data_IF_060262043972
#
_entry.id   IF_060262043972
#
_cell.length_a   1.000
_cell.length_b   1.000
_cell.length_c   1.000
_cell.angle_alpha   90.00
_cell.angle_beta   90.00
_cell.angle_gamma   90.00
#
_symmetry.space_group_name_H-M   'P 1'
#
loop_
_entity.id
_entity.type
_entity.pdbx_description
1 polymer ?
#
# COMPACT_ATOMS: atom_id res chain seq x y z
N UNK A 1 9.64 -16.40 -28.24
CA UNK A 1 8.70 -16.27 -27.39
C UNK A 1 9.42 -15.18 -26.18
N UNK A 2 8.72 -13.93 -26.84
CA UNK A 2 8.81 -12.62 -25.39
C UNK A 2 8.06 -12.96 -24.14
N UNK A 3 8.23 -14.14 -23.26
CA UNK A 3 7.54 -13.93 -22.10
C UNK A 3 7.77 -12.71 -21.47
N UNK A 4 6.75 -11.85 -21.63
CA UNK A 4 7.35 -10.93 -20.75
C UNK A 4 6.73 -10.91 -19.33
N UNK A 5 7.17 -11.25 -18.42
CA UNK A 5 6.98 -11.72 -16.74
C UNK A 5 5.82 -10.75 -16.31
N UNK A 6 6.26 -9.36 -16.82
CA UNK A 6 5.89 -8.65 -16.08
C UNK A 6 4.25 -7.55 -17.07
N UNK A 7 3.67 -8.74 -17.68
CA UNK A 7 2.89 -8.29 -18.78
C UNK A 7 1.85 -8.12 -17.68
N UNK A 8 0.55 -7.12 -18.07
CA UNK A 8 -0.68 -6.38 -17.62
C UNK A 8 -1.30 -7.79 -16.56
N UNK A 9 -0.99 -8.77 -17.59
CA UNK A 9 -2.11 -9.96 -17.34
C UNK A 9 -1.49 -10.77 -16.26
N UNK A 10 0.07 -11.00 -16.18
CA UNK A 10 0.66 -11.62 -15.06
C UNK A 10 0.34 -10.94 -13.97
N UNK A 11 0.89 -9.63 -13.87
CA UNK A 11 0.45 -8.97 -12.95
C UNK A 11 -1.08 -8.83 -12.32
N UNK A 12 -1.87 -8.54 -12.93
CA UNK A 12 -3.26 -9.11 -13.20
C UNK A 12 -3.87 -10.61 -11.56
N UNK A 13 -2.95 -11.22 -12.41
CA UNK A 13 -3.23 -13.12 -11.88
C UNK A 13 -2.41 -13.11 -10.56
N UNK A 14 -1.13 -11.95 -10.28
CA UNK A 14 -0.73 -12.61 -9.21
C UNK A 14 -0.66 -11.80 -8.29
N UNK A 15 -1.36 -10.32 -8.33
CA UNK A 15 -1.95 -9.39 -7.77
C UNK A 15 -3.35 -10.03 -6.99
N UNK A 16 -4.15 -10.59 -7.99
CA UNK A 16 -5.68 -11.80 -7.53
C UNK A 16 -5.23 -12.61 -6.41
N UNK A 17 -4.17 -13.22 -6.37
CA UNK A 17 -3.58 -14.42 -5.61
C UNK A 17 -3.41 -13.82 -4.08
N UNK A 18 -2.41 -12.91 -4.47
CA UNK A 18 -2.54 -11.71 -3.11
C UNK A 18 -3.18 -11.00 -2.39
N UNK A 19 -4.20 -10.69 -3.27
CA UNK A 19 -5.71 -10.00 -2.58
C UNK A 19 -6.20 -10.71 -1.93
N UNK A 20 -6.36 -12.12 -2.16
CA UNK A 20 -6.60 -13.15 -1.28
C UNK A 20 -6.00 -13.51 -0.40
N UNK A 21 -4.74 -13.49 -0.06
CA UNK A 21 -3.66 -13.81 1.05
C UNK A 21 -4.12 -12.81 2.27
N UNK A 22 -4.47 -11.35 1.57
CA UNK A 22 -4.72 -10.33 2.26
C UNK A 22 -5.81 -10.03 2.75
N UNK A 23 -6.67 -10.54 2.19
CA UNK A 23 -7.98 -11.08 2.79
C UNK A 23 -8.15 -12.38 4.37
N UNK A 24 -7.05 -13.18 3.52
CA UNK A 24 -7.34 -14.50 5.17
C UNK A 24 -6.19 -14.06 5.94
N UNK A 25 -5.34 -13.05 5.94
CA UNK A 25 -4.44 -12.46 7.11
C UNK A 25 -5.57 -11.68 7.65
N UNK A 26 -6.15 -10.75 7.42
CA UNK A 26 -6.94 -9.69 7.99
C UNK A 26 -8.09 -10.76 8.70
N UNK A 27 -8.50 -11.69 8.15
CA UNK A 27 -9.72 -12.31 8.80
C UNK A 27 -9.21 -13.11 9.59
N UNK A 28 -7.68 -13.66 9.50
CA UNK A 28 -6.97 -14.52 10.88
C UNK A 28 -7.20 -13.39 12.55
N UNK A 29 -6.64 -11.94 11.84
CA UNK A 29 -5.94 -11.20 12.78
C UNK A 29 -7.36 -10.81 13.82
N UNK A 30 -9.30 -11.26 13.35
CA UNK A 30 -9.87 -10.40 13.95
C UNK A 30 -10.54 -11.79 14.46
N UNK A 31 -10.74 -13.01 13.56
CA UNK A 31 -11.09 -14.28 13.88
C UNK A 31 -10.67 -15.01 15.47
N UNK A 32 -9.09 -15.06 15.47
CA UNK A 32 -8.15 -15.86 16.03
C UNK A 32 -8.25 -15.32 17.39
N UNK A 33 -8.20 -14.71 17.53
CA UNK A 33 -9.15 -13.74 19.24
C UNK A 33 -10.17 -14.66 19.92
N UNK A 34 -10.91 -14.83 18.66
CA UNK A 34 -12.45 -15.24 19.53
C UNK A 34 -12.77 -16.97 19.30
N UNK A 35 -11.28 -17.29 18.97
CA UNK A 35 -11.68 -18.63 18.70
C UNK A 35 -11.10 -19.89 19.76
N UNK A 36 -10.63 -19.41 20.36
CA UNK A 36 -9.58 -19.91 21.61
C UNK A 36 -8.79 -20.84 21.56
N UNK A 37 -8.50 -21.95 22.04
CA UNK A 37 -7.46 -23.07 21.97
C UNK A 37 -7.36 -23.64 20.30
N UNK A 38 -5.88 -23.99 19.87
CA UNK A 38 -5.68 -23.92 18.65
C UNK A 38 -5.11 -25.37 18.22
N UNK A 39 -5.54 -26.07 17.22
CA UNK A 39 -5.10 -27.17 16.91
C UNK A 39 -3.85 -26.80 16.32
N UNK A 40 -3.01 -27.99 16.10
CA UNK A 40 -1.56 -28.06 15.02
C UNK A 40 -1.37 -27.49 13.83
N UNK A 41 -2.81 -27.48 13.08
CA UNK A 41 -2.96 -26.58 11.72
C UNK A 41 -2.89 -25.07 12.24
N UNK A 42 -4.00 -24.59 12.99
CA UNK A 42 -4.15 -23.37 13.31
C UNK A 42 -2.44 -22.72 13.41
N UNK A 43 -1.56 -23.42 14.58
CA UNK A 43 -0.32 -22.87 14.86
C UNK A 43 0.55 -22.71 13.69
N UNK A 44 0.52 -23.98 12.32
CA UNK A 44 1.05 -23.77 10.93
C UNK A 44 0.54 -22.61 10.22
N UNK A 45 -0.71 -21.98 10.23
CA UNK A 45 -1.44 -21.33 9.73
C UNK A 45 -1.01 -20.09 10.46
N UNK A 46 -1.26 -19.80 11.71
CA UNK A 46 -0.78 -18.59 12.27
C UNK A 46 0.53 -17.96 12.05
N UNK A 47 1.25 -19.03 11.99
CA UNK A 47 3.00 -18.87 11.77
C UNK A 47 3.00 -18.16 10.45
N UNK A 48 2.38 -19.11 9.19
CA UNK A 48 2.82 -18.39 7.57
C UNK A 48 2.13 -17.34 7.37
N UNK A 49 0.86 -16.89 8.50
CA UNK A 49 0.15 -15.58 8.24
C UNK A 49 1.11 -14.16 9.39
N UNK A 50 1.84 -14.80 9.71
CA UNK A 50 2.23 -13.56 10.95
C UNK A 50 3.91 -13.53 9.73
N UNK A 51 4.12 -14.52 9.15
CA UNK A 51 5.65 -14.34 8.86
C UNK A 51 4.97 -13.84 7.28
N UNK A 52 3.90 -13.93 6.40
CA UNK A 52 3.46 -13.17 4.93
C UNK A 52 2.81 -11.96 5.30
N UNK A 53 2.80 -11.11 6.51
CA UNK A 53 2.13 -10.08 7.25
C UNK A 53 2.48 -8.61 5.82
N UNK A 54 3.58 -8.79 5.97
CA UNK A 54 4.21 -7.68 4.96
C UNK A 54 4.30 -8.28 3.79
N UNK A 55 4.94 -8.48 3.73
CA UNK A 55 5.09 -10.15 1.99
C UNK A 55 4.36 -9.79 1.18
N UNK A 56 2.76 -10.01 1.75
CA UNK A 56 2.17 -9.93 0.54
C UNK A 56 1.45 -9.14 0.62
N UNK A 57 1.91 -7.82 0.72
CA UNK A 57 1.40 -6.26 -0.01
C UNK A 57 3.23 -6.09 -1.00
N UNK A 58 4.29 -6.41 -1.17
CA UNK A 58 5.68 -6.51 -2.26
C UNK A 58 5.04 -6.43 -3.25
N UNK A 59 4.34 -7.28 -3.93
CA UNK A 59 4.42 -7.47 -4.92
C UNK A 59 3.35 -6.00 -5.72
N UNK A 60 2.27 -5.63 -4.90
CA UNK A 60 2.26 -4.42 -5.24
C UNK A 60 2.49 -3.18 -5.12
N UNK A 61 3.36 -3.34 -4.55
CA UNK A 61 4.16 -2.01 -4.32
C UNK A 61 5.17 -2.11 -5.72
N UNK A 62 6.03 -3.10 -6.02
CA UNK A 62 6.88 -3.69 -7.38
C UNK A 62 5.79 -2.93 -8.27
N UNK A 63 5.05 -3.89 -8.92
CA UNK A 63 4.37 -3.84 -10.08
C UNK A 63 3.38 -2.06 -10.27
N UNK A 64 3.39 -1.33 -9.02
CA UNK A 64 2.98 0.14 -9.54
C UNK A 64 3.90 0.20 -9.29
N UNK A 65 5.47 0.46 -8.90
CA UNK A 65 6.75 1.00 -9.55
C UNK A 65 6.91 0.62 -10.96
N UNK A 66 6.68 -0.37 -11.23
CA UNK A 66 7.28 -0.80 -12.48
C UNK A 66 6.19 -0.25 -13.43
N UNK A 67 5.10 -0.36 -13.25
CA UNK A 67 3.91 0.22 -14.44
C UNK A 67 3.91 1.70 -14.71
N UNK A 68 3.62 2.46 -13.09
CA UNK A 68 3.62 4.06 -12.98
C UNK A 68 5.12 4.63 -13.71
N UNK A 69 6.66 3.88 -13.55
CA UNK A 69 7.55 4.45 -14.23
C UNK A 69 7.88 3.81 -15.68
N UNK A 70 7.28 2.65 -16.05
CA UNK A 70 7.23 2.61 -17.62
C UNK A 70 5.78 3.76 -18.20
N UNK A 71 5.16 3.62 -17.55
CA UNK A 71 3.95 4.49 -18.18
C UNK A 71 4.61 6.02 -18.34
N UNK A 72 5.18 6.70 -17.37
CA UNK A 72 5.66 7.35 -17.52
C UNK A 72 6.99 7.89 -18.53
N UNK A 73 7.95 6.85 -19.10
CA UNK A 73 9.04 6.96 -19.57
C UNK A 73 8.26 6.81 -21.07
N UNK A 74 7.08 5.97 -21.55
CA UNK A 74 6.39 5.76 -22.65
C UNK A 74 5.96 7.42 -22.88
N UNK A 75 5.11 7.76 -22.28
CA UNK A 75 3.80 8.66 -22.52
C UNK A 75 4.38 10.17 -22.03
N UNK A 76 5.46 9.97 -21.49
CA UNK A 76 6.06 11.84 -20.99
C UNK A 76 4.70 12.24 -19.87
N UNK A 77 5.25 13.54 -19.98
CA UNK A 77 4.29 14.72 -19.44
C UNK A 77 2.43 14.43 -19.24
N UNK A 78 2.19 13.50 -20.70
CA UNK A 78 0.64 13.22 -20.80
C UNK A 78 0.36 12.36 -19.80
N UNK A 79 1.28 11.02 -19.30
CA UNK A 79 0.60 10.78 -18.07
C UNK A 79 1.03 10.97 -16.59
N UNK A 80 2.36 11.38 -17.22
CA UNK A 80 2.91 12.21 -15.28
C UNK A 80 2.24 13.30 -15.01
N UNK A 81 1.39 14.33 -15.41
CA UNK A 81 0.07 15.24 -15.38
C UNK A 81 -1.12 14.74 -14.87
N UNK A 82 -1.84 13.11 -15.14
CA UNK A 82 -2.67 12.67 -15.06
C UNK A 82 -2.56 11.58 -13.46
N UNK A 83 -1.06 11.40 -12.68
CA UNK A 83 -0.93 10.83 -12.30
C UNK A 83 -2.16 10.91 -10.59
N UNK A 84 -1.94 12.07 -10.27
CA UNK A 84 -3.21 13.09 -9.14
C UNK A 84 -4.50 12.44 -9.42
N UNK A 85 -5.24 12.66 -10.81
CA UNK A 85 -6.53 12.03 -10.88
C UNK A 85 -6.55 10.51 -11.20
N UNK A 86 -5.59 9.66 -11.67
CA UNK A 86 -5.55 8.57 -12.30
C UNK A 86 -5.41 7.74 -11.02
N UNK A 87 -4.49 8.23 -10.29
CA UNK A 87 -3.48 7.23 -9.25
C UNK A 87 -4.46 7.73 -8.00
N UNK A 88 -3.48 8.54 -7.68
CA UNK A 88 -4.07 9.38 -6.27
C UNK A 88 -5.38 9.51 -5.91
N UNK A 89 -5.95 10.10 -6.48
CA UNK A 89 -7.56 10.83 -6.05
C UNK A 89 -8.19 9.54 -6.23
N UNK A 90 -8.20 7.99 -7.11
CA UNK A 90 -9.41 7.25 -7.09
C UNK A 90 -8.81 6.10 -5.83
N UNK A 91 -7.57 6.04 -5.82
CA UNK A 91 -7.64 5.26 -4.44
C UNK A 91 -7.63 6.00 -3.25
N UNK A 92 -7.31 6.82 -2.95
CA UNK A 92 -7.95 7.56 -1.74
C UNK A 92 -9.49 7.65 -1.76
N UNK A 93 -10.61 7.79 -2.59
CA UNK A 93 -12.12 7.74 -2.95
C UNK A 93 -12.41 6.60 -2.40
N UNK A 94 -11.45 5.04 -3.00
CA UNK A 94 -12.26 3.81 -2.80
C UNK A 94 -11.74 3.32 -0.87
N UNK A 95 -10.66 4.50 -0.73
CA UNK A 95 -10.07 3.76 0.89
C UNK A 95 -11.17 4.70 1.89
N UNK A 96 -11.32 5.91 1.32
CA UNK A 96 -12.59 6.66 1.94
C UNK A 96 -14.08 6.29 2.10
N UNK A 97 -13.81 5.76 0.93
CA UNK A 97 -15.15 4.61 0.80
C UNK A 97 -15.23 3.60 2.23
N UNK A 98 -14.28 2.71 2.21
CA UNK A 98 -14.09 1.74 3.10
C UNK A 98 -14.09 2.12 4.47
N UNK A 99 -13.29 3.50 4.62
CA UNK A 99 -12.98 3.96 6.25
C UNK A 99 -14.57 4.83 6.34
N UNK A 100 -15.45 5.00 6.01
CA UNK A 100 -17.07 5.36 6.29
C UNK A 100 -17.88 4.25 6.68
N UNK A 101 -17.53 2.91 5.89
CA UNK A 101 -18.28 1.98 5.94
C UNK A 101 -17.37 0.86 7.84
N UNK A 102 -16.34 1.78 8.24
CA UNK A 102 -15.86 1.23 9.74
C UNK A 102 -16.48 2.09 10.45
N UNK A 103 -16.49 3.67 9.58
CA UNK A 103 -17.07 4.64 11.28
C UNK A 103 -18.76 4.02 11.34
N UNK A 104 -19.69 3.50 10.17
CA UNK A 104 -21.04 3.13 10.07
C UNK A 104 -21.18 2.08 11.35
N UNK A 105 -19.90 1.42 10.97
CA UNK A 105 -20.07 -0.27 11.67
C UNK A 105 -20.09 0.23 13.34
N UNK A 106 -18.67 1.12 13.43
CA UNK A 106 -18.58 1.75 14.82
C UNK A 106 -19.43 2.11 15.29
N UNK A 107 -20.31 3.35 15.02
CA UNK A 107 -21.11 3.49 15.16
C UNK A 107 -22.66 2.72 16.03
N UNK A 108 -22.77 1.79 14.49
CA UNK A 108 -23.97 0.55 14.78
C UNK A 108 -23.29 -0.48 16.06
N UNK A 109 -22.03 -0.57 16.35
CA UNK A 109 -21.57 -1.34 17.63
C UNK A 109 -21.53 -0.69 18.91
N UNK A 110 -22.12 0.43 18.73
CA UNK A 110 -21.80 1.49 20.04
C UNK A 110 -20.44 2.40 19.96
N UNK A 111 -19.09 1.66 19.20
CA UNK A 111 -18.24 2.70 19.43
C UNK A 111 -18.07 4.05 18.64
N UNK A 112 -17.57 4.67 19.61
CA UNK A 112 -17.65 6.53 19.08
C UNK A 112 -16.67 6.72 18.99
N UNK A 113 -15.69 6.49 17.61
CA UNK A 113 -14.40 7.53 17.68
C UNK A 113 -14.47 8.80 17.37
N UNK A 114 -13.46 9.54 17.76
CA UNK A 114 -13.19 10.88 18.03
C UNK A 114 -13.23 11.86 16.77
N UNK A 115 -14.32 12.96 16.15
CA UNK A 115 -13.81 13.77 15.55
C UNK A 115 -12.50 13.24 14.52
N UNK A 116 -11.64 14.05 15.28
CA UNK A 116 -10.09 13.92 14.77
C UNK A 116 -9.51 12.55 14.37
N UNK A 117 -10.29 11.56 15.15
CA UNK A 117 -9.65 10.02 14.89
C UNK A 117 -10.42 9.95 13.10
N UNK A 118 -11.58 10.29 12.78
CA UNK A 118 -12.12 10.20 11.60
C UNK A 118 -11.61 10.72 10.76
N UNK A 119 -10.87 12.27 10.91
CA UNK A 119 -10.50 13.00 10.06
C UNK A 119 -9.18 12.22 9.54
N UNK A 120 -7.98 12.19 10.91
CA UNK A 120 -6.84 11.27 10.64
C UNK A 120 -6.73 10.05 9.59
N UNK A 121 -8.26 9.03 10.02
CA UNK A 121 -8.23 7.97 9.22
C UNK A 121 -8.58 8.14 7.88
N UNK A 122 -9.56 9.29 7.33
CA UNK A 122 -9.36 9.31 5.84
C UNK A 122 -8.21 9.60 5.73
N UNK A 123 -7.88 10.55 6.23
CA UNK A 123 -5.77 11.00 4.99
C UNK A 123 -4.95 9.52 5.37
N UNK A 124 -5.44 8.10 5.82
CA UNK A 124 -4.97 6.97 6.18
C UNK A 124 -4.01 6.97 6.94
N UNK A 125 -3.59 8.03 7.92
CA UNK A 125 -2.86 8.33 8.84
C UNK A 125 -3.13 7.46 10.30
N UNK A 126 -4.60 7.77 10.87
CA UNK A 126 -4.66 6.57 11.73
C UNK A 126 -5.99 5.87 11.33
N UNK A 127 -6.49 5.27 12.32
CA UNK A 127 -7.43 3.66 11.35
C UNK A 127 -8.62 3.81 13.09
N UNK A 128 -9.54 3.46 12.04
CA UNK A 128 -11.15 3.37 12.98
C UNK A 128 -11.94 1.75 13.20
N UNK A 129 -10.33 0.79 12.68
CA UNK A 129 -10.48 -0.55 13.21
C UNK A 129 -9.99 -1.07 11.31
N UNK A 130 -10.02 -0.17 10.32
CA UNK A 130 -9.52 -0.75 9.10
C UNK A 130 -8.21 -0.73 8.63
N UNK A 131 -7.52 -1.16 8.06
CA UNK A 131 -5.85 -1.35 7.60
C UNK A 131 -5.31 -0.25 6.84
N UNK A 132 -4.64 0.30 7.39
CA UNK A 132 -4.43 2.18 6.31
C UNK A 132 -2.81 2.08 6.20
N UNK A 133 -2.03 1.11 6.71
CA UNK A 133 -0.43 1.78 6.56
C UNK A 133 0.10 1.40 5.20
N UNK A 134 -0.77 0.18 4.44
CA UNK A 134 -0.04 0.19 2.86
C UNK A 134 -0.69 1.31 2.34
N UNK A 135 -2.08 1.88 1.89
CA UNK A 135 -2.69 2.51 1.90
C UNK A 135 -1.99 4.23 1.47
N UNK A 136 -1.32 4.55 2.87
CA UNK A 136 -0.75 5.35 3.20
C UNK A 136 0.76 5.51 2.24
N UNK A 137 1.02 4.22 2.37
CA UNK A 137 2.79 3.90 2.11
C UNK A 137 2.67 4.30 0.08
N UNK A 138 1.50 3.45 -0.31
CA UNK A 138 1.19 3.59 -1.96
C UNK A 138 0.72 4.88 -2.58
N UNK A 139 0.01 5.93 -1.99
CA UNK A 139 0.00 7.20 -1.98
C UNK A 139 0.40 7.97 -1.86
N UNK A 140 1.64 7.79 -1.03
CA UNK A 140 3.08 8.15 -1.26
C UNK A 140 3.91 7.98 -2.16
N UNK A 141 3.98 6.92 -2.68
CA UNK A 141 4.86 6.67 -3.48
C UNK A 141 4.37 6.68 -4.89
N UNK A 142 2.79 7.25 -5.14
CA UNK A 142 2.34 8.13 -6.25
C UNK A 142 3.08 9.54 -6.18
N UNK A 143 2.99 9.83 -5.21
CA UNK A 143 3.64 11.40 -4.90
C UNK A 143 4.74 11.56 -5.31
N UNK A 144 5.42 10.71 -4.89
CA UNK A 144 7.24 10.47 -5.54
C UNK A 144 7.65 10.47 -6.73
N UNK A 145 6.12 9.38 -7.41
CA UNK A 145 6.73 9.26 -8.75
C UNK A 145 6.16 10.66 -9.60
N UNK A 146 5.27 10.82 -8.76
CA UNK A 146 4.83 12.61 -9.94
C UNK A 146 5.68 12.99 -9.46
N UNK A 147 6.24 13.94 -8.35
CA UNK A 147 7.28 14.46 -8.05
C UNK A 147 8.83 14.44 -9.04
N UNK A 148 9.41 13.42 -8.77
CA UNK A 148 9.98 12.70 -9.84
C UNK A 148 9.80 12.77 -11.17
N UNK A 149 9.05 12.69 -12.13
CA UNK A 149 8.33 13.17 -13.17
C UNK A 149 8.76 14.85 -13.35
N UNK A 150 8.04 14.93 -12.84
CA UNK A 150 8.78 17.22 -12.85
C UNK A 150 10.37 17.45 -12.68
N UNK A 151 11.09 16.36 -12.60
CA UNK A 151 12.24 16.58 -11.93
C UNK A 151 12.88 16.09 -12.84
N UNK A 152 13.02 14.84 -13.22
CA UNK A 152 13.88 13.65 -13.57
C UNK A 152 14.36 14.38 -15.69
N UNK A 153 13.22 15.05 -16.24
CA UNK A 153 13.97 15.39 -17.39
C UNK A 153 13.52 14.31 -18.17
N UNK A 154 12.67 13.32 -17.89
CA UNK A 154 13.06 11.67 -18.35
C UNK A 154 13.90 10.94 -18.62
N UNK A 155 14.72 11.48 -17.72
CA UNK A 155 15.74 10.03 -17.56
C UNK A 155 15.50 9.36 -16.36
N UNK A 156 14.96 8.15 -16.90
CA UNK A 156 14.95 6.99 -16.15
C UNK A 156 15.80 6.93 -14.50
N UNK A 157 17.23 7.11 -14.71
CA UNK A 157 17.85 7.01 -13.52
C UNK A 157 17.90 8.08 -12.61
N UNK A 158 17.51 9.73 -13.02
CA UNK A 158 17.45 10.82 -12.33
C UNK A 158 16.18 9.99 -11.39
N UNK A 159 15.06 9.74 -12.51
CA UNK A 159 13.63 9.37 -11.74
C UNK A 159 13.75 8.63 -10.49
N UNK A 160 14.47 7.61 -10.74
CA UNK A 160 14.94 5.97 -9.85
C UNK A 160 15.73 6.95 -8.76
N UNK A 161 16.40 7.89 -8.94
CA UNK A 161 17.58 8.30 -7.93
C UNK A 161 16.23 9.39 -6.86
N UNK A 162 15.79 10.32 -7.51
CA UNK A 162 14.61 10.84 -6.68
C UNK A 162 14.01 10.02 -6.26
N UNK A 163 12.95 9.07 -6.47
CA UNK A 163 11.98 8.47 -6.13
C UNK A 163 12.72 7.44 -4.76
N UNK A 164 14.09 7.22 -4.98
CA UNK A 164 14.96 6.22 -4.15
C UNK A 164 15.44 7.34 -2.74
N UNK A 165 15.81 8.59 -3.02
CA UNK A 165 15.86 9.46 -1.94
C UNK A 165 14.51 10.15 -1.13
N UNK A 166 13.33 10.02 -1.74
CA UNK A 166 12.39 10.60 -1.34
C UNK A 166 11.53 9.27 -0.39
N UNK A 167 11.61 8.23 -0.92
CA UNK A 167 11.67 7.12 -0.26
C UNK A 167 12.40 6.62 1.47
N UNK A 168 13.82 6.77 0.87
CA UNK A 168 14.07 7.45 2.59
C UNK A 168 14.43 8.22 3.03
N UNK A 169 13.65 9.25 2.73
CA UNK A 169 13.27 10.49 3.77
C UNK A 169 11.47 10.14 3.72
N UNK A 170 11.25 9.29 3.69
CA UNK A 170 9.79 8.93 4.38
C UNK A 170 9.76 7.56 4.95
N UNK A 171 11.04 7.00 5.19
CA UNK A 171 11.62 5.93 6.04
C UNK A 171 12.30 6.63 7.73
N UNK A 172 12.76 7.74 7.17
CA UNK A 172 13.70 8.41 8.54
C UNK A 172 12.18 9.15 9.30
N UNK A 173 11.29 9.79 8.37
CA UNK A 173 10.25 10.67 9.29
C UNK A 173 9.36 9.49 9.55
N UNK A 174 8.72 8.46 9.29
CA UNK A 174 8.05 7.56 10.00
C UNK A 174 8.32 6.74 10.94
N UNK A 175 9.86 6.93 10.97
CA UNK A 175 10.67 5.82 11.92
C UNK A 175 10.66 6.64 13.27
N UNK A 176 10.35 8.27 13.03
CA UNK A 176 10.32 8.60 14.34
C UNK A 176 8.91 8.83 14.72
N UNK A 177 7.68 9.23 13.61
CA UNK A 177 6.41 9.26 14.02
C UNK A 177 5.88 8.33 14.58
N UNK A 178 6.05 6.91 13.83
CA UNK A 178 5.49 5.42 14.21
C UNK A 178 6.33 4.75 15.04
N UNK A 179 8.03 5.08 15.20
CA UNK A 179 8.70 4.55 15.99
C UNK A 179 8.67 3.30 15.90
N UNK A 180 8.24 1.89 16.69
CA UNK A 180 8.69 0.52 16.61
C UNK A 180 7.19 -0.29 15.53
N UNK A 181 6.45 0.73 15.25
CA UNK A 181 5.39 0.50 14.03
C UNK A 181 6.24 0.34 12.51
N UNK A 182 6.69 -0.57 12.30
CA UNK A 182 7.75 -1.07 11.30
C UNK A 182 7.33 -0.94 9.49
N UNK A 183 5.84 -1.95 10.09
CA UNK A 183 5.26 -2.34 8.87
C UNK A 183 4.59 -0.90 8.22
N UNK A 184 4.98 0.13 9.01
CA UNK A 184 4.74 1.61 8.02
C UNK A 184 5.63 2.07 7.18
N UNK A 185 6.87 1.34 7.00
CA UNK A 185 7.86 1.89 6.22
C UNK A 185 8.73 0.81 5.80
N UNK A 186 9.25 -0.25 6.33
CA UNK A 186 9.82 -1.43 5.91
C UNK A 186 9.88 -1.80 4.39
N UNK A 187 8.62 -1.83 4.05
CA UNK A 187 8.18 -2.36 2.51
C UNK A 187 8.62 -1.52 1.39
N UNK A 188 8.79 0.01 1.63
CA UNK A 188 8.43 1.37 0.85
C UNK A 188 9.69 1.30 -0.12
N UNK A 189 10.68 0.44 0.28
CA UNK A 189 11.79 0.45 -0.67
C UNK A 189 11.88 -0.64 -2.09
N UNK A 190 10.86 -1.15 -2.09
CA UNK A 190 10.25 -2.31 -3.02
C UNK A 190 9.64 -1.32 -4.08
N UNK A 191 9.14 -0.52 -3.90
CA UNK A 191 8.24 0.62 -5.01
C UNK A 191 9.78 1.34 -6.12
N UNK A 192 10.62 1.37 -5.68
CA UNK A 192 11.80 2.34 -6.50
C UNK A 192 12.21 0.63 -6.40
N UNK A 193 12.64 -0.28 -6.51
CA UNK A 193 13.07 -1.63 -7.09
C UNK A 193 12.09 -2.25 -8.56
N UNK A 194 11.08 -1.46 -8.98
CA UNK A 194 9.85 -1.43 -10.04
C UNK A 194 10.33 -0.55 -10.94
N UNK A 195 11.38 0.65 -10.29
CA UNK A 195 11.41 2.16 -11.57
C UNK A 195 12.12 1.15 -11.76
#
# INVERSE_FOLDING_TARGET
MNTDFLSKKTCAVVNGIFIIMVFFAHAWQYIAPALGHWTIFDNLYASVIGWSGQYIVVPFLLFSGYGVTTSIMEKGNAYASKIPSARILPTLINFDIAVCIFIAVNLILGFRPSLAQCLLSLSGWDSVGNSNWYIFCILWCYCFSFVASLCSKHSKEAHLMIVLVLCLLYIVLLSVFKGNQRWWYDTILVYPTGV
#
